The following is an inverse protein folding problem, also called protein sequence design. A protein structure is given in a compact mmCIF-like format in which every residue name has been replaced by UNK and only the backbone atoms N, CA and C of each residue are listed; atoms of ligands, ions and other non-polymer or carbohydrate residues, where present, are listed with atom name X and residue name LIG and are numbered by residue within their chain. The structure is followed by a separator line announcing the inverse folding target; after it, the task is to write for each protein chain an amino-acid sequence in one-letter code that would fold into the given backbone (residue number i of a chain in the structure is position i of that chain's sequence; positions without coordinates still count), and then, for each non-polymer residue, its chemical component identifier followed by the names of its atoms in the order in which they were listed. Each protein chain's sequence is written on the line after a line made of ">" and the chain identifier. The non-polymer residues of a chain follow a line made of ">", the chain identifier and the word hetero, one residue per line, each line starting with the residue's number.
data_IF_261058749304
#
_entry.id   IF_261058749304
#
_cell.length_a   1.000
_cell.length_b   1.000
_cell.length_c   1.000
_cell.angle_alpha   90.00
_cell.angle_beta   90.00
_cell.angle_gamma   90.00
#
_symmetry.space_group_name_H-M   'P 1'
#
loop_
_entity.id
_entity.type
_entity.pdbx_description
1 polymer ?
#
# COMPACT_ATOMS: atom_id res chain seq x y z
N UNK A 1 -20.77 19.76 -19.78
CA UNK A 1 -19.46 18.51 -20.08
C UNK A 1 -18.22 19.42 -19.81
N UNK A 2 -17.36 19.12 -18.60
CA UNK A 2 -16.50 19.84 -18.33
C UNK A 2 -15.35 19.12 -19.27
N UNK A 3 -14.85 19.95 -19.93
CA UNK A 3 -13.60 20.13 -20.58
C UNK A 3 -12.58 19.50 -19.51
N UNK A 4 -11.48 18.47 -19.70
CA UNK A 4 -10.44 18.03 -18.79
C UNK A 4 -9.68 18.61 -19.31
N UNK A 5 -8.83 20.03 -18.54
CA UNK A 5 -7.88 20.30 -18.86
C UNK A 5 -7.14 19.23 -18.99
N UNK A 6 -6.29 18.69 -19.38
CA UNK A 6 -5.06 17.94 -20.47
C UNK A 6 -4.07 19.26 -20.08
N UNK A 7 -3.43 19.34 -18.54
CA UNK A 7 -1.89 19.99 -18.48
C UNK A 7 -0.90 18.97 -18.76
N UNK A 8 -0.62 19.12 -20.32
CA UNK A 8 0.67 18.41 -20.77
C UNK A 8 1.50 18.80 -19.81
N UNK A 9 2.45 18.26 -19.39
CA UNK A 9 3.48 17.98 -18.84
C UNK A 9 4.51 18.40 -20.22
N UNK A 10 4.71 19.58 -19.96
CA UNK A 10 5.25 20.14 -21.19
C UNK A 10 6.85 19.93 -21.20
N UNK A 11 7.10 18.95 -22.66
CA UNK A 11 8.58 18.91 -22.98
C UNK A 11 9.34 20.09 -23.08
N UNK A 12 10.57 19.78 -22.17
CA UNK A 12 11.13 20.80 -22.00
C UNK A 12 12.06 21.89 -22.89
N UNK A 13 11.60 21.11 -23.93
CA UNK A 13 12.35 21.64 -25.56
C UNK A 13 11.25 22.47 -26.64
N UNK A 14 11.39 23.83 -26.21
CA UNK A 14 10.93 24.54 -26.50
C UNK A 14 11.53 25.26 -27.76
N UNK A 15 10.58 26.00 -28.74
CA UNK A 15 11.61 27.38 -29.96
C UNK A 15 12.62 28.11 -29.41
N UNK A 16 12.39 27.96 -27.80
CA UNK A 16 13.50 29.53 -27.22
C UNK A 16 14.70 28.57 -26.49
N UNK A 17 14.36 27.60 -26.49
CA UNK A 17 15.89 27.00 -25.67
C UNK A 17 16.97 26.82 -26.19
N UNK A 18 17.32 27.43 -27.34
CA UNK A 18 18.56 27.66 -28.05
C UNK A 18 19.17 29.16 -27.84
N UNK A 19 17.82 29.96 -27.22
CA UNK A 19 18.27 31.36 -28.22
C UNK A 19 19.05 31.98 -26.85
N UNK A 20 19.26 32.05 -25.65
CA UNK A 20 20.02 32.07 -24.91
C UNK A 20 20.26 31.24 -23.64
N UNK A 21 21.94 31.96 -23.14
CA UNK A 21 22.57 31.01 -22.43
C UNK A 21 21.71 30.79 -21.12
N UNK A 22 21.10 31.84 -20.38
CA UNK A 22 19.74 31.20 -19.45
C UNK A 22 19.14 30.14 -20.06
N UNK A 23 17.72 30.64 -21.48
CA UNK A 23 17.56 29.48 -21.51
C UNK A 23 17.78 27.87 -21.72
N UNK A 24 18.99 27.76 -22.42
CA UNK A 24 19.88 26.52 -22.37
C UNK A 24 20.18 25.83 -20.88
N UNK A 25 20.30 26.52 -20.14
CA UNK A 25 20.69 26.31 -18.37
C UNK A 25 19.51 25.91 -17.87
N UNK A 26 18.21 26.67 -17.99
CA UNK A 26 17.00 26.25 -17.67
C UNK A 26 16.24 24.68 -18.18
N UNK A 27 16.76 25.12 -19.43
CA UNK A 27 16.64 23.73 -20.29
C UNK A 27 16.94 22.63 -19.43
N UNK A 28 18.47 22.24 -19.36
CA UNK A 28 18.81 21.41 -19.24
C UNK A 28 18.67 21.00 -17.22
N UNK A 29 18.86 22.08 -16.85
CA UNK A 29 18.53 22.07 -15.09
C UNK A 29 16.81 21.31 -15.10
N UNK A 30 16.15 21.60 -16.03
CA UNK A 30 14.61 20.84 -16.30
C UNK A 30 14.65 19.80 -16.37
N UNK A 31 15.61 19.16 -17.63
CA UNK A 31 15.77 17.95 -17.73
C UNK A 31 16.26 17.27 -16.52
N UNK A 32 17.73 17.59 -15.95
CA UNK A 32 18.12 16.86 -15.04
C UNK A 32 16.52 16.41 -13.67
N UNK A 33 16.02 17.34 -13.27
CA UNK A 33 14.97 17.45 -12.55
C UNK A 33 13.81 16.31 -12.73
N UNK A 34 13.39 16.22 -14.32
CA UNK A 34 12.60 15.44 -14.66
C UNK A 34 12.86 13.70 -14.26
N UNK A 35 14.39 13.69 -14.82
CA UNK A 35 15.22 12.05 -14.38
C UNK A 35 14.94 11.92 -13.31
N UNK A 36 14.95 12.72 -12.13
CA UNK A 36 15.10 12.31 -10.76
C UNK A 36 13.72 11.50 -10.31
N UNK A 37 13.22 10.22 -10.42
CA UNK A 37 12.42 9.46 -10.08
C UNK A 37 12.26 9.43 -8.06
N UNK A 38 11.37 9.66 -8.26
CA UNK A 38 10.36 10.29 -6.60
C UNK A 38 9.66 9.43 -6.62
N UNK A 39 7.92 9.50 -6.66
CA UNK A 39 6.70 9.15 -6.73
C UNK A 39 6.20 9.46 -7.75
N UNK A 40 5.72 7.58 -7.67
CA UNK A 40 4.16 7.91 -9.05
C UNK A 40 3.13 6.97 -8.53
N UNK A 41 1.88 6.87 -8.64
CA UNK A 41 0.65 6.38 -8.86
C UNK A 41 0.91 5.02 -9.86
N UNK A 42 0.33 4.29 -9.07
CA UNK A 42 0.48 2.93 -9.97
C UNK A 42 -0.73 1.88 -9.92
N UNK A 43 -0.68 1.01 -10.56
CA UNK A 43 -1.57 -0.29 -10.66
C UNK A 43 -0.39 -1.35 -10.66
N UNK A 44 -1.30 -2.69 -9.46
CA UNK A 44 -0.57 -3.43 -9.75
C UNK A 44 -1.12 -4.21 -10.87
N UNK A 45 -0.22 -4.96 -11.21
CA UNK A 45 0.22 -6.02 -12.62
C UNK A 45 -0.06 -7.38 -12.63
N UNK A 46 0.78 -7.61 -11.46
CA UNK A 46 1.44 -9.05 -11.13
C UNK A 46 2.12 -8.87 -9.35
N UNK A 47 1.78 -10.11 -8.93
CA UNK A 47 1.81 -10.06 -7.61
C UNK A 47 3.00 -11.81 -7.33
N UNK A 48 3.59 -11.42 -6.12
CA UNK A 48 4.43 -12.70 -5.68
C UNK A 48 4.45 -11.95 -4.15
N UNK A 49 3.24 -13.07 -3.52
CA UNK A 49 3.17 -13.04 -2.33
C UNK A 49 4.00 -13.42 -1.56
N UNK A 50 4.68 -12.87 -0.56
CA UNK A 50 6.16 -13.70 0.64
C UNK A 50 5.01 -14.64 1.09
N UNK A 51 5.64 -15.80 1.47
CA UNK A 51 5.30 -16.78 2.78
C UNK A 51 5.63 -16.27 3.76
N UNK A 52 5.29 -15.51 4.74
CA UNK A 52 5.32 -14.85 6.20
C UNK A 52 5.95 -13.90 5.79
N UNK A 53 7.26 -13.65 5.24
CA UNK A 53 8.07 -12.20 4.24
C UNK A 53 7.10 -11.44 3.79
N UNK A 54 7.43 -10.21 3.93
CA UNK A 54 6.78 -9.39 2.45
C UNK A 54 7.66 -9.62 1.51
N UNK A 55 6.60 -10.10 0.25
CA UNK A 55 6.52 -10.10 -1.07
C UNK A 55 6.85 -9.05 -2.31
N UNK A 56 6.84 -9.16 -3.43
CA UNK A 56 6.72 -7.71 -4.14
C UNK A 56 5.66 -7.50 -5.31
N UNK A 57 5.54 -7.12 -5.93
CA UNK A 57 4.87 -6.70 -7.07
C UNK A 57 5.63 -6.01 -8.37
N UNK A 58 4.60 -6.59 -9.11
CA UNK A 58 4.69 -5.99 -10.64
C UNK A 58 3.76 -4.70 -10.71
N UNK A 59 4.18 -3.77 -11.07
CA UNK A 59 3.30 -2.43 -11.19
C UNK A 59 3.30 -1.28 -12.68
N UNK A 60 2.74 -1.29 -12.96
CA UNK A 60 2.17 -0.01 -14.02
C UNK A 60 2.26 1.03 -13.44
N UNK A 61 2.64 2.28 -13.87
CA UNK A 61 2.76 3.95 -13.47
C UNK A 61 0.67 4.27 -14.43
N UNK A 62 0.16 4.75 -13.66
CA UNK A 62 -0.45 5.19 -13.77
C UNK A 62 -0.39 6.83 -14.84
N UNK A 63 0.70 7.48 -14.75
CA UNK A 63 1.07 8.73 -15.38
C UNK A 63 1.32 8.64 -16.74
N UNK A 64 1.29 8.88 -18.19
CA UNK A 64 2.23 9.24 -18.79
C UNK A 64 2.78 10.07 -19.11
N UNK A 65 4.34 10.06 -19.86
CA UNK A 65 4.65 11.01 -20.00
C UNK A 65 4.68 11.62 -21.32
N UNK A 66 4.96 12.69 -21.44
CA UNK A 66 4.42 13.72 -23.50
C UNK A 66 5.79 14.04 -23.75
N UNK A 67 6.19 13.15 -24.74
CA UNK A 67 7.08 13.31 -25.61
C UNK A 67 7.40 15.02 -26.29
N UNK A 68 8.60 15.36 -26.55
CA UNK A 68 8.60 16.60 -27.50
C UNK A 68 7.92 16.82 -28.30
N UNK A 69 7.52 16.17 -29.31
CA UNK A 69 6.22 16.23 -30.08
C UNK A 69 5.05 15.78 -29.76
N UNK A 70 4.36 16.33 -28.40
CA UNK A 70 3.69 16.28 -27.53
C UNK A 70 2.10 15.11 -27.65
N UNK A 71 3.10 14.36 -27.50
CA UNK A 71 2.17 12.60 -28.01
C UNK A 71 2.91 12.03 -26.33
N UNK A 72 1.80 11.36 -26.51
CA UNK A 72 1.91 10.69 -24.77
C UNK A 72 2.62 9.11 -24.80
N UNK A 73 3.61 9.05 -24.29
CA UNK A 73 4.49 7.74 -24.14
C UNK A 73 3.88 7.00 -23.31
N UNK A 74 3.47 6.05 -23.47
CA UNK A 74 2.91 4.86 -22.46
C UNK A 74 4.34 4.36 -21.69
N UNK A 75 4.17 4.16 -20.31
CA UNK A 75 4.91 3.99 -19.15
C UNK A 75 5.04 2.30 -19.41
N UNK A 76 6.46 2.00 -18.93
CA UNK A 76 6.58 0.54 -19.01
C UNK A 76 6.26 0.09 -17.68
N UNK A 77 6.07 -1.13 -17.38
CA UNK A 77 5.53 -1.63 -16.06
C UNK A 77 7.12 -2.08 -15.51
N UNK A 78 7.16 -1.63 -13.82
CA UNK A 78 8.06 -1.36 -13.08
C UNK A 78 7.74 -2.96 -12.62
N UNK A 79 8.99 -3.84 -12.96
CA UNK A 79 9.26 -5.04 -11.77
C UNK A 79 9.96 -5.07 -10.26
N UNK A 80 8.93 -6.42 -9.80
CA UNK A 80 10.35 -6.41 -8.37
C UNK A 80 9.67 -5.68 -7.62
N UNK A 81 9.10 -4.78 -6.79
CA UNK A 81 8.90 -3.91 -5.87
C UNK A 81 8.57 -4.69 -4.62
N UNK A 82 9.33 -4.00 -3.79
CA UNK A 82 8.79 -4.81 -2.66
C UNK A 82 7.70 -4.37 -1.72
N UNK A 83 6.57 -4.37 -1.62
CA UNK A 83 5.63 -3.27 -0.63
C UNK A 83 5.46 -3.74 0.67
N UNK A 84 5.04 -2.71 0.60
CA UNK A 84 5.10 -2.18 2.28
C UNK A 84 4.30 -2.92 3.51
N UNK A 85 4.24 -3.38 4.66
CA UNK A 85 3.59 -3.89 5.51
C UNK A 85 3.98 -3.16 6.35
N UNK A 86 2.99 -2.92 7.65
CA UNK A 86 2.69 -2.38 8.99
C UNK A 86 3.24 -3.92 9.51
N UNK A 87 4.26 -3.53 9.91
CA UNK A 87 4.90 -4.70 10.99
C UNK A 87 6.22 -3.56 11.93
N UNK A 88 6.15 -4.45 13.04
CA UNK A 88 7.24 -4.09 13.53
C UNK A 88 7.84 -5.48 14.84
N UNK A 89 9.23 -5.77 15.09
CA UNK A 89 9.16 -6.70 15.89
C UNK A 89 8.76 -7.88 15.32
N UNK A 90 8.12 -8.72 16.31
CA UNK A 90 7.47 -9.68 15.78
C UNK A 90 5.62 -9.64 15.37
N UNK A 91 5.36 -8.84 15.54
CA UNK A 91 3.69 -8.25 15.18
C UNK A 91 3.82 -7.54 13.74
N UNK A 92 2.71 -8.01 12.64
CA UNK A 92 2.52 -7.60 11.56
C UNK A 92 0.82 -7.30 11.81
N UNK A 93 -0.02 -6.19 10.48
CA UNK A 93 -0.97 -6.56 9.99
C UNK A 93 -0.51 -7.03 8.61
N UNK A 94 -1.23 -8.13 8.45
CA UNK A 94 -0.74 -8.50 6.90
C UNK A 94 -2.08 -8.26 6.06
N UNK A 95 -1.53 -7.49 5.14
CA UNK A 95 -2.84 -7.32 4.07
C UNK A 95 -1.55 -7.08 2.43
N UNK A 96 -1.96 -8.16 2.04
CA UNK A 96 -1.65 -8.63 0.64
C UNK A 96 -1.86 -8.26 -0.73
N UNK A 97 -1.30 -7.73 -1.11
CA UNK A 97 -1.84 -7.02 -2.48
C UNK A 97 -2.24 -7.43 -3.45
N UNK A 98 -3.24 -7.23 -4.49
CA UNK A 98 -3.77 -7.88 -5.49
C UNK A 98 -3.79 -7.49 -6.75
N UNK A 99 -4.34 -8.45 -7.89
CA UNK A 99 -3.85 -7.47 -9.01
C UNK A 99 -5.18 -6.19 -9.57
N UNK A 100 -4.36 -5.43 -10.08
CA UNK A 100 -5.45 -4.39 -10.01
C UNK A 100 -5.63 -3.42 -9.21
N UNK A 101 -4.90 -3.58 -7.55
CA UNK A 101 -4.84 -2.64 -6.75
C UNK A 101 -3.91 -1.21 -7.16
N UNK A 102 -4.55 0.02 -6.61
CA UNK A 102 -3.53 1.12 -6.68
C UNK A 102 -3.07 1.87 -5.74
N UNK A 103 -1.92 2.30 -5.96
CA UNK A 103 -0.79 2.63 -4.94
C UNK A 103 0.29 3.66 -5.41
N UNK A 104 1.21 3.97 -4.51
CA UNK A 104 2.59 4.90 -4.99
C UNK A 104 3.49 3.78 -5.14
N UNK A 105 4.00 4.07 -6.03
CA UNK A 105 5.45 3.63 -6.06
C UNK A 105 6.39 4.37 -5.90
N UNK A 106 7.02 4.37 -5.13
CA UNK A 106 8.55 5.48 -4.27
C UNK A 106 10.02 4.89 -4.71
N UNK A 107 10.86 5.98 -5.19
CA UNK A 107 12.29 4.98 -5.27
C UNK A 107 12.50 5.53 -4.44
N UNK A 108 14.06 4.94 -4.06
CA UNK A 108 15.06 5.09 -3.50
C UNK A 108 16.10 6.31 -3.98
N UNK A 109 17.14 6.69 -3.30
CA UNK A 109 18.05 8.10 -3.81
C UNK A 109 19.24 7.08 -4.48
N UNK A 110 19.51 6.25 -4.02
CA UNK A 110 20.66 5.38 -4.76
C UNK A 110 20.35 3.39 -4.51
N UNK A 111 20.99 3.38 -5.48
CA UNK A 111 20.88 1.81 -5.67
C UNK A 111 20.54 0.93 -4.50
N UNK A 112 19.55 0.63 -4.27
CA UNK A 112 19.15 -0.46 -2.98
C UNK A 112 19.30 -2.03 -3.40
N UNK A 113 19.60 -2.36 -4.31
CA UNK A 113 19.61 -3.77 -4.46
C UNK A 113 20.19 -4.69 -3.42
N UNK A 114 21.41 -4.21 -2.53
CA UNK A 114 22.25 -4.96 -2.04
C UNK A 114 21.88 -5.10 -0.39
N UNK A 115 20.50 -3.81 -0.33
CA UNK A 115 19.70 -4.04 1.06
C UNK A 115 18.48 -5.51 0.86
N UNK A 116 18.49 -6.44 1.74
CA UNK A 116 17.63 -7.44 1.75
C UNK A 116 17.40 -7.43 3.00
N UNK A 117 16.27 -8.98 3.34
CA UNK A 117 15.80 -9.18 4.47
C UNK A 117 17.08 -8.97 5.95
N UNK A 118 17.77 -9.67 5.49
CA UNK A 118 18.99 -10.12 6.19
C UNK A 118 19.88 -9.40 6.31
N UNK A 119 20.16 -7.91 5.86
CA UNK A 119 20.82 -6.91 5.71
C UNK A 119 20.79 -6.35 7.32
N UNK A 120 21.92 -6.32 7.91
CA UNK A 120 22.26 -5.61 9.45
C UNK A 120 23.05 -4.22 9.57
N UNK A 121 24.06 -4.37 8.40
CA UNK A 121 24.87 -3.56 8.19
C UNK A 121 24.81 -2.14 7.01
N UNK A 122 25.09 -1.36 7.28
CA UNK A 122 24.81 -0.66 6.13
C UNK A 122 25.51 -1.14 5.13
N UNK A 123 25.15 -0.92 3.72
CA UNK A 123 25.73 -1.67 2.13
C UNK A 123 26.10 -0.37 1.72
N UNK A 124 27.08 -0.94 0.49
CA UNK A 124 27.79 0.12 -0.62
C UNK A 124 26.21 0.09 -1.44
N UNK A 125 25.90 0.88 -2.52
CA UNK A 125 24.99 1.24 -3.36
C UNK A 125 25.35 -0.26 -4.66
N UNK A 126 24.29 -0.67 -5.15
CA UNK A 126 24.83 -1.96 -5.89
C UNK A 126 25.39 -1.22 -7.29
N UNK A 127 25.02 -0.24 -7.89
CA UNK A 127 25.86 0.58 -8.41
C UNK A 127 25.69 2.30 -8.53
N UNK A 128 26.00 2.96 -9.03
CA UNK A 128 26.26 4.49 -9.21
C UNK A 128 24.50 5.02 -9.43
N UNK A 129 24.06 4.06 -10.19
CA UNK A 129 22.73 4.48 -10.14
C UNK A 129 21.80 5.81 -9.19
N UNK A 130 20.87 6.53 -9.32
CA UNK A 130 20.30 7.44 -8.32
C UNK A 130 18.99 7.38 -8.92
N UNK A 131 18.08 8.06 -8.13
CA UNK A 131 16.69 7.87 -8.27
C UNK A 131 15.84 7.08 -9.37
N UNK A 132 16.57 6.06 -9.61
CA UNK A 132 16.05 4.95 -10.77
C UNK A 132 14.25 4.34 -10.13
N UNK A 133 14.07 4.05 -11.46
CA UNK A 133 12.40 3.33 -11.37
C UNK A 133 12.71 1.89 -11.01
N UNK A 134 13.65 1.82 -11.14
CA UNK A 134 14.31 0.43 -10.88
C UNK A 134 14.42 0.46 -9.22
N UNK A 135 14.83 0.86 -8.31
CA UNK A 135 15.43 0.89 -6.67
C UNK A 135 13.71 1.66 -6.11
N UNK A 136 12.76 1.33 -6.98
CA UNK A 136 11.27 1.28 -6.36
C UNK A 136 10.91 0.57 -4.65
N UNK A 137 10.09 0.62 -4.24
CA UNK A 137 8.54 0.05 -3.21
C UNK A 137 7.82 0.58 -3.38
N UNK A 138 6.56 -0.69 -3.08
CA UNK A 138 5.04 -0.10 -3.55
C UNK A 138 4.46 0.38 -1.91
N UNK A 139 3.69 1.12 -2.23
CA UNK A 139 3.14 1.80 -1.46
C UNK A 139 1.49 1.46 -1.24
N UNK A 140 0.90 0.24 -1.06
CA UNK A 140 -0.62 0.24 -1.29
C UNK A 140 -1.75 1.39 -0.64
N UNK A 141 -2.87 0.66 -0.97
CA UNK A 141 -4.04 1.61 -0.30
C UNK A 141 -4.50 2.94 -0.88
N UNK A 142 -3.89 3.54 -1.90
CA UNK A 142 -4.13 4.27 -2.50
C UNK A 142 -5.24 4.98 -3.48
N UNK A 143 -6.35 5.39 -3.68
CA UNK A 143 -7.47 5.68 -4.67
C UNK A 143 -7.88 4.39 -5.10
N UNK A 144 -8.19 3.03 -4.19
CA UNK A 144 -8.99 1.74 -4.05
C UNK A 144 -9.75 1.87 -3.99
N UNK A 145 -10.70 0.86 -4.58
CA UNK A 145 -12.55 1.01 -4.56
C UNK A 145 -12.58 0.74 -2.64
N UNK A 146 -14.04 1.23 -2.26
CA UNK A 146 -14.47 0.36 -0.59
C UNK A 146 -13.61 -0.78 -0.07
N UNK A 147 -13.96 -1.30 0.46
CA UNK A 147 -12.90 -2.75 1.12
C UNK A 147 -14.63 -2.98 1.87
N UNK A 148 -14.60 -4.62 1.52
CA UNK A 148 -15.77 -5.44 1.43
C UNK A 148 -15.50 -6.15 3.88
N UNK A 149 -14.35 -5.94 3.63
CA UNK A 149 -13.77 -6.42 4.74
C UNK A 149 -12.67 -5.43 5.72
N UNK A 150 -12.93 -4.98 6.77
CA UNK A 150 -12.29 -3.71 7.38
C UNK A 150 -12.03 -3.84 9.14
N UNK A 151 -11.53 -2.84 9.41
CA UNK A 151 -11.39 -2.69 10.76
C UNK A 151 -11.53 -0.72 10.43
N UNK A 152 -12.73 -0.67 11.07
CA UNK A 152 -13.12 1.20 11.59
C UNK A 152 -12.74 1.35 13.04
N UNK A 153 -11.96 2.33 12.68
CA UNK A 153 -11.97 3.08 14.49
C UNK A 153 -12.61 4.36 14.07
N UNK A 154 -13.85 4.92 14.68
CA UNK A 154 -14.71 5.72 14.34
C UNK A 154 -14.42 6.73 15.55
N UNK A 155 -14.55 7.76 15.36
CA UNK A 155 -14.43 9.22 16.25
C UNK A 155 -15.64 9.25 17.45
N UNK A 156 -16.36 8.45 17.87
CA UNK A 156 -17.24 7.94 18.33
C UNK A 156 -16.80 7.07 19.82
N UNK A 157 -15.82 6.93 19.36
CA UNK A 157 -14.91 5.28 20.19
C UNK A 157 -15.32 3.74 20.05
N UNK A 158 -15.69 3.86 19.17
CA UNK A 158 -16.80 2.60 18.46
C UNK A 158 -15.05 1.71 17.74
N UNK A 159 -14.70 0.68 18.24
CA UNK A 159 -14.14 0.00 16.76
C UNK A 159 -14.88 -1.31 16.19
N UNK A 160 -15.33 -0.81 15.03
CA UNK A 160 -16.50 -2.26 14.23
C UNK A 160 -15.10 -2.75 12.64
N UNK A 161 -15.60 -4.65 13.29
CA UNK A 161 -14.78 -5.03 12.63
C UNK A 161 -15.63 -5.51 11.69
N UNK A 162 -15.40 -5.33 10.15
CA UNK A 162 -15.94 -5.90 8.94
C UNK A 162 -15.80 -7.27 8.32
N UNK A 163 -16.52 -8.33 8.38
CA UNK A 163 -16.01 -9.65 7.69
C UNK A 163 -17.08 -10.54 7.39
N UNK A 164 -17.51 -10.73 6.05
CA UNK A 164 -18.08 -11.26 4.94
C UNK A 164 -18.34 -12.77 5.56
N UNK A 165 -17.03 -13.15 5.75
CA UNK A 165 -17.04 -14.98 5.52
C UNK A 165 -16.15 -14.79 7.75
N UNK A 166 -17.08 -13.94 8.42
CA UNK A 166 -16.71 -14.58 9.74
C UNK A 166 -15.34 -14.05 10.12
N UNK A 167 -14.66 -14.05 11.18
CA UNK A 167 -13.49 -13.61 12.53
C UNK A 167 -13.40 -15.01 12.76
N UNK A 168 -12.20 -15.16 12.84
CA UNK A 168 -11.22 -16.12 13.11
C UNK A 168 -10.18 -15.78 14.49
N UNK A 169 -10.29 -15.89 15.70
CA UNK A 169 -9.47 -15.64 16.55
C UNK A 169 -8.69 -17.41 17.37
N UNK A 170 -7.51 -17.24 17.07
CA UNK A 170 -6.26 -18.36 17.95
C UNK A 170 -5.83 -17.71 18.85
N UNK A 171 -6.54 -18.07 19.92
CA UNK A 171 -6.58 -17.49 21.37
C UNK A 171 -7.16 -17.61 22.10
N UNK A 172 -6.42 -17.27 23.87
CA UNK A 172 -7.32 -16.86 24.54
C UNK A 172 -8.52 -15.21 24.38
N UNK A 173 -9.62 -15.42 24.99
CA UNK A 173 -9.97 -14.00 24.96
C UNK A 173 -10.71 -13.53 26.33
N UNK A 174 -9.88 -12.47 26.42
CA UNK A 174 -10.71 -11.84 27.52
C UNK A 174 -11.24 -10.52 27.79
N UNK A 175 -12.89 -10.58 27.49
CA UNK A 175 -13.66 -9.49 27.93
C UNK A 175 -13.68 -8.80 29.21
N UNK A 176 -13.52 -7.64 29.46
CA UNK A 176 -13.86 -6.66 30.39
C UNK A 176 -15.28 -6.13 30.24
N UNK A 177 -16.24 -6.66 30.29
CA UNK A 177 -17.40 -6.07 29.40
C UNK A 177 -18.51 -7.65 30.09
N UNK A 178 -19.61 -7.18 28.82
CA UNK A 178 -20.21 -8.15 28.12
C UNK A 178 -19.94 -8.50 27.00
N UNK A 179 -20.13 -9.83 26.71
CA UNK A 179 -20.51 -9.96 25.20
C UNK A 179 -22.04 -10.32 24.83
N UNK A 180 -22.30 -9.11 23.40
CA UNK A 180 -23.94 -9.75 23.24
C UNK A 180 -23.83 -9.99 21.94
N UNK A 181 -24.55 -11.52 21.96
CA UNK A 181 -24.67 -12.43 20.51
C UNK A 181 -26.37 -12.38 20.39
N UNK A 182 -26.63 -11.33 18.76
CA UNK A 182 -28.01 -11.46 18.81
C UNK A 182 -29.15 -10.91 20.17
N UNK A 183 -28.45 -9.88 20.43
CA UNK A 183 -29.36 -9.44 21.28
C UNK A 183 -29.60 -10.15 22.58
N UNK A 184 -28.76 -11.25 23.10
CA UNK A 184 -28.84 -11.80 24.35
C UNK A 184 -27.45 -11.93 25.03
N UNK A 185 -27.07 -11.29 26.42
CA UNK A 185 -26.14 -11.04 27.37
C UNK A 185 -25.26 -12.69 27.64
N UNK A 186 -24.41 -12.54 27.66
CA UNK A 186 -23.42 -13.85 27.59
C UNK A 186 -23.80 -13.73 29.61
N UNK A 187 -23.38 -12.26 29.98
CA UNK A 187 -23.34 -12.57 31.73
C UNK A 187 -24.67 -12.36 32.23
N UNK A 188 -25.53 -12.14 31.50
CA UNK A 188 -27.40 -11.86 32.75
C UNK A 188 -27.78 -12.63 31.63
N UNK A 189 -27.75 -13.74 30.63
CA UNK A 189 -29.04 -14.89 30.05
C UNK A 189 -29.60 -15.63 31.27
N UNK A 190 -30.73 -15.85 31.13
CA UNK A 190 -31.35 -17.17 31.85
C UNK A 190 -32.00 -17.94 31.38
N UNK A 191 -31.89 -19.45 31.63
CA UNK A 191 -32.64 -20.51 31.23
C UNK A 191 -33.71 -20.78 32.06
N UNK A 192 -34.82 -20.93 30.86
CA UNK A 192 -36.35 -21.42 31.31
C UNK A 192 -36.37 -22.78 32.05
N UNK A 193 -37.24 -23.35 32.71
CA UNK A 193 -37.53 -24.51 32.96
C UNK A 193 -36.20 -25.43 33.27
N UNK A 194 -35.78 -24.99 34.58
CA UNK A 194 -34.79 -25.24 35.55
C UNK A 194 -34.97 -25.43 36.80
N UNK A 195 -34.94 -26.40 37.28
CA UNK A 195 -34.92 -26.63 38.90
C UNK A 195 -34.38 -26.19 39.63
N UNK A 196 -34.52 -25.06 40.77
CA UNK A 196 -33.14 -24.33 41.63
C UNK A 196 -32.66 -25.80 42.29
N UNK A 197 -31.38 -26.02 42.00
CA UNK A 197 -30.50 -27.14 42.57
C UNK A 197 -29.18 -26.59 43.04
N UNK A 198 -28.55 -27.54 44.03
CA UNK A 198 -27.06 -26.86 44.42
C UNK A 198 -25.80 -27.90 43.33
N UNK A 199 -26.69 -28.28 42.04
CA UNK A 199 -25.52 -29.00 41.35
C UNK A 199 -24.66 -27.96 40.25
N UNK A 200 -23.75 -28.51 40.08
CA UNK A 200 -22.86 -27.73 38.70
C UNK A 200 -23.07 -28.24 37.43
N UNK A 201 -23.24 -28.14 36.00
CA UNK A 201 -23.36 -28.69 34.66
C UNK A 201 -21.87 -28.93 35.10
N UNK A 202 -21.91 -30.11 34.33
CA UNK A 202 -20.62 -30.14 33.57
C UNK A 202 -19.72 -29.55 32.45
N UNK A 203 -18.72 -29.30 32.43
CA UNK A 203 -18.12 -28.43 31.45
C UNK A 203 -19.04 -28.40 29.83
N UNK A 204 -18.34 -27.43 28.73
CA UNK A 204 -19.16 -27.52 27.46
C UNK A 204 -18.26 -29.25 26.85
N UNK A 205 -19.10 -30.02 26.09
CA UNK A 205 -18.41 -30.90 25.36
C UNK A 205 -18.00 -30.14 23.78
#
# INVERSE_FOLDING_TARGET
>A
MSEAKTTAVQANNDIYTGTSSYNTFNYLTRNLINDVATAIPVKVVGVQAGTGSVGYVDVLPLVTFVSGANKAVQPVNLYHLPYYRIQGGNAAIIIDPIIGDKGLAIFAQADCSTVNADTTEPQQPGSKRTHSQSDGFYLGGFLNQSPSCFIELKQDNTIVLTANSGITINGTVTVNGDVVANGISLSTHTHGGVDTGGGSTSGPQ
#
